data_IF_477541400140
#
_entry.id   IF_477541400140
#
_cell.length_a   1.000
_cell.length_b   1.000
_cell.length_c   1.000
_cell.angle_alpha   90.00
_cell.angle_beta   90.00
_cell.angle_gamma   90.00
#
_symmetry.space_group_name_H-M   'P 1'
#
loop_
_entity.id
_entity.type
_entity.pdbx_description
1 polymer ?
#
# COMPACT_ATOMS: atom_id res chain seq x y z
N UNK A 1 -19.60 -26.68 3.01
CA UNK A 1 -20.30 -25.42 2.09
C UNK A 1 -20.32 -24.19 3.51
N UNK A 2 -19.62 -23.36 3.51
CA UNK A 2 -20.19 -22.41 4.58
C UNK A 2 -21.26 -21.38 4.39
N UNK A 3 -22.06 -21.60 5.30
CA UNK A 3 -23.21 -20.24 5.00
C UNK A 3 -23.59 -19.16 5.73
N UNK A 4 -24.43 -18.24 5.14
CA UNK A 4 -24.44 -16.83 6.24
C UNK A 4 -26.07 -16.87 6.50
N UNK A 5 -26.53 -16.44 7.57
CA UNK A 5 -28.14 -16.45 7.36
C UNK A 5 -27.97 -14.74 7.96
N UNK A 6 -28.64 -14.37 6.74
CA UNK A 6 -29.37 -12.63 6.98
C UNK A 6 -30.67 -12.41 7.12
N UNK A 7 -30.68 -11.56 8.37
CA UNK A 7 -31.95 -11.37 9.56
C UNK A 7 -32.70 -10.22 8.52
N UNK A 8 -31.65 -9.33 7.84
CA UNK A 8 -32.28 -8.05 7.55
C UNK A 8 -30.87 -7.44 6.57
N UNK A 9 -31.20 -7.66 5.00
CA UNK A 9 -30.19 -7.01 4.16
C UNK A 9 -30.92 -6.36 3.21
N UNK A 10 -30.43 -5.89 2.52
CA UNK A 10 -30.74 -4.76 1.05
C UNK A 10 -30.12 -5.36 -0.07
N UNK A 11 -31.09 -5.79 -1.35
CA UNK A 11 -30.32 -6.38 -2.52
C UNK A 11 -31.12 -5.99 -3.46
N UNK A 12 -30.38 -4.76 -4.49
CA UNK A 12 -31.20 -4.24 -5.10
C UNK A 12 -32.20 -3.18 -5.15
N UNK A 13 -32.13 -2.84 -3.67
CA UNK A 13 -33.19 -1.84 -2.91
C UNK A 13 -34.23 -2.46 -2.69
N UNK A 14 -34.24 -3.97 -2.51
CA UNK A 14 -35.22 -5.05 -1.93
C UNK A 14 -34.74 -5.40 -0.63
N UNK A 15 -35.24 -5.66 0.30
CA UNK A 15 -35.24 -6.37 1.45
C UNK A 15 -34.85 -7.88 1.58
N UNK A 16 -34.12 -8.82 1.89
CA UNK A 16 -33.28 -9.94 1.75
C UNK A 16 -33.84 -10.35 2.63
N UNK A 17 -34.17 -11.49 3.14
CA UNK A 17 -33.83 -12.46 4.22
C UNK A 17 -33.75 -13.74 4.10
N UNK A 18 -32.80 -14.48 4.86
CA UNK A 18 -32.08 -15.58 4.43
C UNK A 18 -31.14 -16.31 4.75
N UNK A 19 -30.89 -17.93 4.33
CA UNK A 19 -29.88 -18.86 4.75
C UNK A 19 -29.49 -18.75 3.77
N UNK A 20 -27.81 -18.25 3.09
CA UNK A 20 -27.41 -18.34 1.70
C UNK A 20 -26.09 -18.81 1.61
N UNK A 21 -25.69 -19.27 0.55
CA UNK A 21 -24.18 -19.57 0.53
C UNK A 21 -23.01 -18.68 0.82
N UNK A 22 -22.42 -18.74 1.79
CA UNK A 22 -21.23 -17.80 1.84
C UNK A 22 -20.13 -17.83 0.84
N UNK A 23 -19.74 -16.68 -0.01
CA UNK A 23 -18.89 -16.39 -1.05
C UNK A 23 -17.67 -15.79 -0.64
N UNK A 24 -18.10 -14.75 0.57
CA UNK A 24 -17.26 -13.56 1.05
C UNK A 24 -17.92 -12.95 2.36
N UNK A 25 -16.83 -13.45 2.92
CA UNK A 25 -17.43 -12.59 4.11
C UNK A 25 -17.70 -11.51 4.73
N UNK A 26 -18.29 -10.69 5.58
CA UNK A 26 -18.93 -9.21 5.82
C UNK A 26 -17.65 -8.54 5.92
N UNK A 27 -17.48 -7.52 5.03
CA UNK A 27 -16.47 -6.46 5.38
C UNK A 27 -17.42 -4.95 5.20
N UNK A 28 -16.76 -4.14 5.92
CA UNK A 28 -17.38 -2.73 5.98
C UNK A 28 -17.48 -1.55 5.05
N UNK A 29 -18.26 -1.48 4.41
CA UNK A 29 -18.24 -0.47 3.54
C UNK A 29 -19.72 0.44 3.63
N UNK A 30 -18.96 1.91 2.85
CA UNK A 30 -19.93 2.94 2.91
C UNK A 30 -21.14 2.97 1.79
N UNK A 31 -22.58 2.53 2.32
CA UNK A 31 -24.16 2.31 2.47
C UNK A 31 -24.39 3.37 1.25
N UNK A 32 -24.42 2.92 -0.28
CA UNK A 32 -24.85 4.50 -1.01
C UNK A 32 -26.35 4.62 -0.08
N UNK A 33 -27.19 6.07 0.21
CA UNK A 33 -28.07 6.81 0.98
C UNK A 33 -28.89 5.50 0.86
N UNK A 34 -29.70 4.73 -0.39
CA UNK A 34 -31.05 4.02 -0.67
C UNK A 34 -30.77 2.56 0.07
N UNK A 35 -29.18 2.41 0.27
CA UNK A 35 -28.94 0.90 1.19
C UNK A 35 -28.71 1.39 3.06
N UNK A 36 -29.68 0.25 3.32
CA UNK A 36 -29.25 0.09 4.89
C UNK A 36 -28.23 -1.38 4.98
N UNK A 37 -27.23 -0.73 5.74
CA UNK A 37 -26.01 -1.49 6.15
C UNK A 37 -25.24 -0.89 6.84
N UNK A 38 -24.48 -1.62 7.18
CA UNK A 38 -22.47 -0.93 7.86
C UNK A 38 -21.59 -1.49 7.06
N UNK A 39 -21.99 -2.24 5.76
CA UNK A 39 -21.33 -3.46 4.77
C UNK A 39 -21.81 -4.37 4.23
N UNK A 40 -20.95 -5.23 3.66
CA UNK A 40 -21.62 -5.80 2.68
C UNK A 40 -21.15 -7.30 3.29
N UNK A 41 -22.18 -8.31 2.33
CA UNK A 41 -21.49 -9.43 2.96
C UNK A 41 -21.98 -10.35 1.26
N UNK A 42 -20.49 -11.20 0.37
CA UNK A 42 -21.10 -11.56 -0.34
C UNK A 42 -21.68 -13.27 -0.18
N UNK A 43 -23.27 -13.58 -0.83
CA UNK A 43 -23.42 -14.57 -1.14
C UNK A 43 -24.07 -15.06 -2.40
N UNK A 44 -24.10 -16.48 -2.99
CA UNK A 44 -25.16 -16.69 -3.41
C UNK A 44 -26.39 -16.82 -4.10
N UNK A 45 -26.48 -16.01 -5.02
CA UNK A 45 -28.08 -15.61 -5.80
C UNK A 45 -28.08 -16.43 -6.93
N UNK A 46 -29.33 -16.86 -7.02
CA UNK A 46 -29.35 -17.79 -8.62
C UNK A 46 -28.05 -18.57 -9.35
N UNK A 47 -27.32 -18.56 -8.48
CA UNK A 47 -25.87 -19.25 -9.71
C UNK A 47 -24.80 -18.33 -9.03
N UNK A 48 -25.23 -16.93 -9.14
CA UNK A 48 -23.90 -16.01 -8.72
C UNK A 48 -23.75 -15.36 -7.80
N UNK A 49 -21.89 -14.79 -7.74
CA UNK A 49 -21.47 -14.18 -6.19
C UNK A 49 -22.24 -12.58 -6.41
N UNK A 50 -23.05 -12.03 -5.50
CA UNK A 50 -24.19 -11.11 -5.21
C UNK A 50 -23.61 -10.18 -4.06
N UNK A 51 -23.52 -8.87 -4.13
CA UNK A 51 -22.95 -8.48 -2.51
C UNK A 51 -24.47 -8.23 -1.95
N UNK A 52 -24.68 -8.57 -0.68
CA UNK A 52 -25.69 -8.10 0.07
C UNK A 52 -25.53 -7.18 0.98
N UNK A 53 -26.16 -5.36 1.28
CA UNK A 53 -25.92 -4.98 2.23
C UNK A 53 -26.23 -5.37 3.65
N UNK A 54 -25.78 -5.23 4.48
CA UNK A 54 -26.54 -5.50 5.52
C UNK A 54 -25.87 -4.81 6.81
N UNK A 55 -26.50 -4.83 7.85
CA UNK A 55 -25.39 -4.37 9.33
C UNK A 55 -24.71 -6.03 9.82
N UNK A 56 -23.94 -5.56 10.53
CA UNK A 56 -23.22 -7.26 10.74
C UNK A 56 -23.83 -7.47 11.85
N UNK A 57 -24.67 -7.03 12.89
CA UNK A 57 -25.71 -7.53 13.75
C UNK A 57 -26.83 -8.38 13.20
N UNK A 58 -27.07 -8.09 11.90
CA UNK A 58 -28.04 -8.69 11.25
C UNK A 58 -27.59 -10.17 10.29
N UNK A 59 -26.32 -10.41 10.71
CA UNK A 59 -26.10 -11.56 9.52
C UNK A 59 -25.42 -12.48 11.05
N UNK A 60 -25.56 -14.09 10.57
CA UNK A 60 -24.58 -14.72 11.60
C UNK A 60 -24.03 -15.98 10.90
N UNK A 61 -23.03 -16.45 10.92
CA UNK A 61 -22.51 -17.83 10.07
C UNK A 61 -22.51 -18.84 10.58
N UNK A 62 -23.17 -19.77 9.89
CA UNK A 62 -23.62 -21.27 10.62
C UNK A 62 -24.60 -21.50 11.79
N UNK A 63 -24.81 -20.71 12.40
CA UNK A 63 -25.67 -20.40 13.52
C UNK A 63 -24.53 -20.20 14.84
N UNK A 64 -23.03 -19.83 14.14
CA UNK A 64 -22.56 -19.67 15.24
C UNK A 64 -21.90 -17.96 15.50
N UNK A 65 -21.73 -16.88 16.40
CA UNK A 65 -21.73 -16.05 16.23
C UNK A 65 -20.38 -16.14 16.35
N UNK A 66 -19.58 -15.64 15.29
CA UNK A 66 -18.24 -15.42 15.15
C UNK A 66 -18.06 -14.10 16.13
N UNK A 67 -17.50 -14.05 17.17
CA UNK A 67 -16.80 -13.32 18.24
C UNK A 67 -15.80 -13.27 17.00
N UNK A 68 -15.87 -12.12 16.38
CA UNK A 68 -14.12 -11.98 15.97
C UNK A 68 -13.01 -11.73 17.31
N UNK A 69 -12.46 -13.15 16.68
CA UNK A 69 -11.64 -12.84 17.71
C UNK A 69 -10.25 -11.95 17.12
N UNK A 70 -10.48 -10.74 17.97
CA UNK A 70 -9.36 -9.80 17.60
C UNK A 70 -7.67 -10.34 17.51
N UNK A 71 -6.86 -10.05 16.77
CA UNK A 71 -5.67 -10.15 16.56
C UNK A 71 -5.13 -9.80 17.16
N UNK A 72 -4.53 -10.68 18.23
CA UNK A 72 -3.69 -10.19 19.61
C UNK A 72 -2.18 -9.35 18.95
N UNK A 73 -2.13 -7.56 20.13
CA UNK A 73 -1.10 -7.22 19.79
C UNK A 73 0.06 -7.92 19.44
N UNK A 74 0.82 -8.79 19.77
CA UNK A 74 2.08 -9.89 19.24
C UNK A 74 1.91 -10.53 18.65
N UNK A 75 0.65 -10.98 18.09
CA UNK A 75 0.43 -11.74 16.46
C UNK A 75 0.74 -10.44 15.44
N UNK A 76 -0.08 -9.80 15.59
CA UNK A 76 -0.06 -8.44 14.96
C UNK A 76 1.16 -8.05 14.34
N UNK A 77 2.23 -7.65 15.30
CA UNK A 77 3.43 -7.69 15.35
C UNK A 77 4.12 -8.44 14.72
N UNK A 78 3.99 -9.90 15.01
CA UNK A 78 5.03 -10.51 14.00
C UNK A 78 4.11 -11.06 13.03
N UNK A 79 3.05 -10.82 12.76
CA UNK A 79 3.09 -10.89 11.18
C UNK A 79 3.43 -9.40 10.33
N UNK A 80 3.14 -8.41 10.65
CA UNK A 80 3.71 -7.04 10.19
C UNK A 80 5.36 -7.07 9.92
N UNK A 81 5.76 -7.70 11.21
CA UNK A 81 7.51 -7.79 10.83
C UNK A 81 8.03 -9.05 9.64
N UNK A 82 7.11 -9.77 10.06
CA UNK A 82 7.35 -10.88 8.94
C UNK A 82 7.28 -10.23 7.57
N UNK A 83 6.30 -9.73 7.02
CA UNK A 83 6.03 -8.88 5.83
C UNK A 83 7.49 -7.84 5.00
N UNK A 84 8.09 -7.23 6.54
CA UNK A 84 9.08 -6.05 6.24
C UNK A 84 10.48 -7.05 6.23
N UNK A 85 10.21 -7.90 6.27
CA UNK A 85 11.59 -8.98 7.10
C UNK A 85 11.47 -9.94 5.53
N UNK A 86 10.35 -9.83 4.67
CA UNK A 86 10.25 -10.47 3.31
C UNK A 86 10.68 -9.12 2.18
N UNK A 87 10.14 -7.99 2.72
CA UNK A 87 10.40 -6.58 1.82
C UNK A 87 11.52 -6.71 1.70
N UNK A 88 13.15 -7.02 2.77
CA UNK A 88 14.09 -6.93 2.64
C UNK A 88 14.77 -8.20 2.05
N UNK A 89 14.02 -9.13 2.06
CA UNK A 89 14.62 -10.25 1.25
C UNK A 89 14.72 -10.63 -0.55
N UNK A 90 13.34 -9.01 -0.49
CA UNK A 90 12.76 -9.19 -2.16
C UNK A 90 14.01 -7.83 -2.51
N UNK A 91 14.34 -6.98 -1.89
CA UNK A 91 15.60 -6.06 -2.22
C UNK A 91 16.89 -6.32 -2.41
N UNK A 92 17.18 -7.55 -1.74
CA UNK A 92 18.62 -8.17 -1.75
C UNK A 92 18.24 -9.30 -2.97
N UNK A 93 17.32 -9.43 -3.46
CA UNK A 93 16.58 -9.93 -4.46
C UNK A 93 16.62 -9.57 -6.03
N UNK A 94 16.50 -8.26 -5.31
CA UNK A 94 16.80 -7.23 -6.74
C UNK A 94 18.48 -6.77 -6.56
N UNK A 95 18.77 -6.24 -5.52
CA UNK A 95 20.40 -6.47 -6.03
C UNK A 95 21.17 -7.44 -7.09
N UNK A 96 20.44 -8.64 -6.47
CA UNK A 96 21.21 -9.43 -7.28
C UNK A 96 20.63 -9.98 -8.42
N UNK A 97 20.09 -8.57 -9.28
CA UNK A 97 19.26 -9.54 -10.46
C UNK A 97 18.40 -10.74 -10.37
N UNK A 98 18.00 -11.10 -9.94
CA UNK A 98 16.62 -12.32 -9.65
C UNK A 98 14.90 -11.90 -9.35
N UNK A 99 15.16 -10.66 -9.06
CA UNK A 99 13.72 -10.19 -9.34
C UNK A 99 14.00 -8.78 -10.29
N UNK A 100 12.99 -9.50 -11.34
CA UNK A 100 13.06 -7.62 -12.42
C UNK A 100 12.36 -6.57 -12.08
N UNK A 101 10.65 -7.22 -11.22
CA UNK A 101 10.30 -5.97 -10.74
C UNK A 101 9.22 -6.75 -9.38
N UNK A 102 9.06 -5.64 -8.39
CA UNK A 102 8.04 -5.75 -7.40
C UNK A 102 7.69 -4.94 -7.12
N UNK A 103 6.01 -4.75 -7.18
CA UNK A 103 5.05 -3.69 -6.42
C UNK A 103 4.95 -3.97 -4.74
N UNK A 104 5.14 -2.82 -3.90
CA UNK A 104 4.75 -3.11 -2.89
C UNK A 104 3.45 -2.29 -2.22
N UNK A 105 2.88 -2.55 -1.57
CA UNK A 105 1.46 -1.82 -1.29
C UNK A 105 1.27 -1.63 0.44
N UNK A 106 0.86 -0.92 0.88
CA UNK A 106 0.79 -0.54 2.42
C UNK A 106 0.55 0.81 2.47
N UNK A 107 0.28 1.29 3.80
CA UNK A 107 -0.35 2.60 4.69
C UNK A 107 0.93 3.41 4.25
N UNK A 108 0.77 4.97 4.18
CA UNK A 108 1.10 6.10 3.78
C UNK A 108 2.32 5.69 4.99
N UNK A 109 3.56 6.51 5.58
CA UNK A 109 4.56 6.73 6.68
C UNK A 109 4.81 5.36 7.45
N UNK A 110 4.92 4.39 6.98
CA UNK A 110 5.53 3.09 7.99
C UNK A 110 6.61 2.87 7.38
N UNK A 111 7.42 3.60 6.86
CA UNK A 111 9.12 3.56 6.50
C UNK A 111 9.09 2.38 4.96
N UNK A 112 8.36 2.38 4.17
CA UNK A 112 8.81 1.71 3.18
C UNK A 112 9.88 2.02 2.22
N UNK A 113 9.40 3.34 1.80
CA UNK A 113 10.40 4.07 0.78
C UNK A 113 12.00 4.05 1.64
N UNK A 114 11.89 4.84 2.74
CA UNK A 114 13.03 4.71 3.91
C UNK A 114 14.11 3.44 3.73
N UNK A 115 13.30 2.47 3.89
CA UNK A 115 13.98 1.09 4.02
C UNK A 115 14.67 0.84 2.90
N UNK A 116 13.87 0.71 1.44
CA UNK A 116 14.49 0.41 0.12
C UNK A 116 15.82 1.40 -0.01
N UNK A 117 15.27 2.83 -0.21
CA UNK A 117 16.52 3.74 -0.61
C UNK A 117 17.72 3.33 0.22
N UNK A 118 17.60 3.46 1.67
CA UNK A 118 18.78 3.41 2.18
C UNK A 118 19.32 1.31 1.84
N UNK A 119 18.75 0.73 1.42
CA UNK A 119 19.50 -0.73 0.98
C UNK A 119 19.89 -0.43 -0.75
N UNK A 120 18.85 0.42 -1.14
CA UNK A 120 19.49 0.72 -2.93
C UNK A 120 20.54 1.39 -2.88
N UNK A 121 20.16 2.45 -2.40
CA UNK A 121 21.74 3.61 -2.59
C UNK A 121 22.76 3.04 -1.92
N UNK A 122 22.93 1.95 -0.28
CA UNK A 122 24.36 1.53 -0.98
C UNK A 122 24.27 0.65 -1.44
N UNK A 123 23.63 -0.31 -2.03
CA UNK A 123 23.80 -0.98 -3.06
C UNK A 123 24.84 -0.68 -4.30
N UNK A 124 24.20 0.87 -4.61
CA UNK A 124 24.32 1.64 -6.10
C UNK A 124 26.28 2.42 -5.69
N UNK A 125 26.15 3.17 -4.13
CA UNK A 125 27.22 3.50 -3.67
C UNK A 125 28.39 2.13 -3.80
N UNK A 126 28.35 1.05 -3.82
CA UNK A 126 29.21 -0.11 -3.97
C UNK A 126 29.65 -0.29 -5.49
N UNK A 127 28.68 0.19 -6.12
CA UNK A 127 28.69 -0.24 -7.73
C UNK A 127 28.16 -1.53 -8.01
N UNK A 128 27.21 -2.00 -7.35
CA UNK A 128 26.17 -3.51 -7.48
C UNK A 128 25.53 -3.04 -8.58
N UNK A 129 24.75 -2.12 -8.33
CA UNK A 129 23.22 -1.68 -8.83
C UNK A 129 23.86 0.11 -9.68
N UNK A 130 23.01 0.14 -10.31
CA UNK A 130 22.58 1.59 -10.87
C UNK A 130 21.36 1.78 -10.32
N UNK A 131 21.09 2.99 -9.61
CA UNK A 131 19.83 3.28 -8.68
C UNK A 131 19.61 4.65 -8.96
N UNK A 132 17.94 4.61 -9.42
CA UNK A 132 17.36 5.94 -9.17
C UNK A 132 15.96 5.79 -8.91
N UNK A 133 15.54 7.13 -8.03
CA UNK A 133 14.14 7.31 -7.88
C UNK A 133 13.47 8.31 -8.14
N UNK A 134 12.17 7.69 -8.73
CA UNK A 134 11.33 9.13 -9.15
C UNK A 134 9.54 9.60 -8.36
N UNK A 135 9.70 10.17 -8.10
CA UNK A 135 8.85 10.73 -6.73
C UNK A 135 8.30 11.77 -7.78
N UNK A 136 7.03 11.94 -6.85
CA UNK A 136 5.48 13.14 -7.43
C UNK A 136 5.43 13.05 -9.02
N UNK A 137 5.29 13.60 -10.29
CA UNK A 137 3.97 14.03 -11.14
C UNK A 137 5.64 13.70 -12.52
N UNK A 138 5.22 12.52 -13.17
CA UNK A 138 5.78 12.30 -14.35
C UNK A 138 4.54 12.36 -15.26
N UNK A 139 4.68 12.36 -16.54
CA UNK A 139 4.56 12.58 -18.00
C UNK A 139 4.70 10.99 -18.30
N UNK A 140 3.48 10.86 -19.60
CA UNK A 140 4.07 9.45 -20.31
C UNK A 140 5.46 9.70 -21.04
N UNK A 141 5.89 11.08 -21.70
CA UNK A 141 7.31 10.69 -22.07
C UNK A 141 8.10 10.52 -21.19
N UNK A 142 7.88 11.88 -20.16
CA UNK A 142 9.26 11.55 -19.06
C UNK A 142 9.45 10.00 -17.95
N UNK A 143 8.44 9.27 -18.51
CA UNK A 143 8.53 7.48 -18.12
C UNK A 143 9.22 7.09 -18.72
N UNK A 144 8.94 7.45 -20.35
CA UNK A 144 9.45 6.69 -21.58
C UNK A 144 11.16 7.08 -21.44
N UNK A 145 11.55 8.04 -21.05
CA UNK A 145 13.11 8.89 -21.17
C UNK A 145 13.39 7.81 -19.88
N UNK A 146 12.52 7.89 -18.64
CA UNK A 146 13.56 7.14 -17.49
C UNK A 146 13.54 5.65 -17.66
N UNK A 147 12.23 5.05 -18.26
CA UNK A 147 13.02 3.76 -19.10
C UNK A 147 14.21 3.57 -19.43
N UNK A 148 14.22 4.46 -21.04
CA UNK A 148 14.82 4.43 -21.72
C UNK A 148 16.73 4.96 -20.67
N UNK A 149 16.68 5.74 -20.05
CA UNK A 149 17.86 5.62 -18.84
C UNK A 149 18.20 4.87 -18.00
N UNK A 150 17.40 4.26 -18.13
CA UNK A 150 17.32 2.64 -16.59
C UNK A 150 17.32 1.42 -17.81
N UNK A 151 17.44 1.27 -19.11
CA UNK A 151 17.06 -0.16 -19.45
C UNK A 151 18.57 -0.80 -19.53
N UNK A 152 19.44 -0.61 -18.92
CA UNK A 152 20.57 -1.75 -18.89
C UNK A 152 19.86 -3.41 -17.53
N UNK A 153 20.84 -3.93 -17.50
CA UNK A 153 20.10 -5.07 -16.52
C UNK A 153 20.87 -4.45 -15.07
N UNK A 154 21.92 -4.22 -14.70
CA UNK A 154 21.99 -3.66 -13.29
C UNK A 154 21.31 -2.81 -13.14
N UNK A 155 19.96 -2.00 -13.75
CA UNK A 155 19.36 -0.64 -13.63
C UNK A 155 18.71 -0.78 -12.69
N UNK A 156 18.18 -0.03 -11.52
CA UNK A 156 17.31 -0.11 -10.62
C UNK A 156 16.15 1.07 -10.85
N UNK A 157 15.20 0.90 -11.03
CA UNK A 157 14.00 2.73 -11.54
C UNK A 157 12.95 2.01 -9.97
N UNK A 158 12.94 2.81 -9.32
CA UNK A 158 12.14 2.96 -8.11
C UNK A 158 11.14 4.01 -8.37
N UNK A 159 9.79 4.00 -8.80
CA UNK A 159 8.93 4.85 -9.04
C UNK A 159 7.94 4.95 -7.49
N UNK A 160 8.10 6.14 -6.71
CA UNK A 160 7.32 5.97 -5.54
C UNK A 160 6.63 7.47 -5.12
N UNK A 161 5.24 7.21 -4.80
CA UNK A 161 4.06 8.23 -4.93
C UNK A 161 3.78 9.01 -6.01
N UNK A 162 3.95 8.12 -7.37
CA UNK A 162 3.83 8.85 -8.87
C UNK A 162 2.15 8.34 -8.98
N UNK A 163 1.37 9.07 -9.51
CA UNK A 163 0.31 9.09 -9.65
C UNK A 163 -0.21 8.04 -11.42
N UNK A 164 0.08 6.24 -11.37
CA UNK A 164 0.47 6.12 -12.43
C UNK A 164 -0.96 5.57 -12.85
N UNK A 165 -1.78 5.68 -12.14
CA UNK A 165 -3.22 5.25 -12.63
C UNK A 165 -4.23 5.91 -13.16
N UNK A 166 -3.55 7.53 -13.32
CA UNK A 166 -4.34 8.20 -14.03
C UNK A 166 -4.10 8.44 -15.25
N UNK A 167 -2.71 8.01 -15.97
CA UNK A 167 -2.49 8.27 -16.86
C UNK A 167 -2.46 7.09 -17.59
N UNK A 168 -3.17 6.57 -19.35
CA UNK A 168 -3.24 5.44 -19.70
C UNK A 168 -1.59 5.39 -20.51
N UNK A 169 -1.13 6.38 -20.98
CA UNK A 169 0.31 5.98 -21.40
C UNK A 169 1.44 5.71 -20.48
N UNK A 170 1.58 6.26 -19.15
CA UNK A 170 2.51 5.88 -18.03
C UNK A 170 1.88 3.99 -17.85
N UNK A 171 0.41 3.37 -17.93
CA UNK A 171 0.09 2.22 -17.68
C UNK A 171 0.48 1.13 -18.54
N UNK A 172 0.54 1.77 -19.96
CA UNK A 172 0.28 1.40 -20.64
C UNK A 172 2.36 0.75 -21.29
N UNK A 173 3.02 1.95 -20.84
CA UNK A 173 4.34 1.68 -20.58
C UNK A 173 4.91 1.07 -19.81
N UNK A 174 4.13 0.93 -18.52
CA UNK A 174 4.67 0.06 -17.59
C UNK A 174 4.11 -1.27 -17.97
N UNK A 175 3.13 -1.62 -18.27
CA UNK A 175 3.22 -3.36 -18.79
C UNK A 175 3.79 -4.12 -19.56
N UNK A 176 4.08 -3.04 -20.39
CA UNK A 176 5.54 -3.16 -21.39
C UNK A 176 6.86 -3.46 -21.19
N UNK A 177 7.19 -2.59 -20.03
CA UNK A 177 8.57 -3.05 -19.05
C UNK A 177 8.57 -3.59 -17.80
N UNK A 178 7.25 -4.23 -17.97
CA UNK A 178 6.66 -5.27 -16.50
C UNK A 178 6.72 -6.67 -17.35
N UNK A 179 7.05 -6.92 -18.29
CA UNK A 179 6.60 -7.87 -18.93
C UNK A 179 7.14 -9.11 -18.62
N UNK A 180 6.47 -10.56 -18.72
CA UNK A 180 7.25 -11.38 -18.47
C UNK A 180 8.05 -12.45 -19.36
N UNK A 181 8.03 -12.11 -20.74
CA UNK A 181 8.48 -12.74 -21.62
C UNK A 181 9.64 -12.13 -21.58
N UNK A 182 10.80 -12.94 -22.63
CA UNK A 182 12.28 -13.19 -22.81
C UNK A 182 12.70 -11.89 -22.83
N UNK A 183 11.99 -11.13 -23.78
CA UNK A 183 12.59 -9.85 -24.73
C UNK A 183 11.09 -8.84 -24.04
N UNK A 184 11.57 -7.79 -23.15
CA UNK A 184 10.75 -6.55 -22.81
C UNK A 184 11.13 -5.45 -23.89
N UNK A 185 10.17 -5.01 -24.89
CA UNK A 185 10.19 -3.95 -25.77
C UNK A 185 9.44 -3.23 -25.16
N UNK A 186 9.92 -1.82 -25.15
CA UNK A 186 9.02 -0.89 -24.76
C UNK A 186 9.15 0.32 -25.85
N UNK A 187 8.13 0.71 -26.49
CA UNK A 187 8.07 1.75 -27.64
C UNK A 187 7.27 2.92 -27.30
N UNK A 188 7.71 3.87 -28.22
CA UNK A 188 6.60 5.20 -28.07
C UNK A 188 6.39 5.47 -29.37
N UNK A 189 5.73 5.20 -29.74
CA UNK A 189 5.04 5.26 -31.44
C UNK A 189 4.71 6.68 -31.99
N UNK A 190 4.09 7.80 -30.99
CA UNK A 190 3.74 9.02 -31.73
C UNK A 190 5.44 10.06 -31.75
N UNK A 191 5.23 10.78 -33.05
CA UNK A 191 6.03 11.14 -33.18
C UNK A 191 6.48 12.24 -31.94
N UNK A 192 7.76 12.92 -31.61
CA UNK A 192 8.35 13.39 -30.90
C UNK A 192 9.41 14.18 -31.16
N UNK A 193 9.60 15.30 -31.17
CA UNK A 193 11.00 16.12 -31.34
C UNK A 193 11.42 16.11 -30.28
N UNK A 194 11.35 15.89 -29.13
CA UNK A 194 11.87 16.15 -27.85
C UNK A 194 12.46 14.68 -27.81
N UNK A 195 11.97 13.44 -28.35
CA UNK A 195 12.98 12.55 -27.97
C UNK A 195 14.21 12.24 -29.08
N UNK A 196 13.42 12.91 -30.24
CA UNK A 196 14.90 12.81 -31.30
C UNK A 196 15.78 13.82 -30.82
N UNK A 197 15.60 14.76 -30.16
CA UNK A 197 16.47 15.70 -29.54
C UNK A 197 17.67 15.46 -28.62
N UNK A 198 16.60 14.33 -28.35
CA UNK A 198 17.80 13.56 -27.00
C UNK A 198 18.18 12.27 -26.93
N UNK A 199 18.46 11.77 -28.82
CA UNK A 199 18.62 10.94 -29.12
C UNK A 199 18.29 9.22 -28.91
N UNK A 200 16.90 9.87 -28.34
CA UNK A 200 16.32 8.13 -27.60
C UNK A 200 15.38 7.77 -28.61
N UNK A 201 15.68 6.45 -28.46
CA UNK A 201 15.31 5.57 -29.81
C UNK A 201 13.57 5.51 -30.10
N UNK A 202 12.51 5.01 -30.88
CA UNK A 202 11.44 4.69 -30.60
C UNK A 202 10.93 3.73 -29.90
N UNK A 203 11.92 2.25 -29.81
CA UNK A 203 11.68 1.35 -29.78
C UNK A 203 13.23 1.01 -28.94
N UNK A 204 13.32 -0.22 -27.42
CA UNK A 204 14.23 -0.23 -27.27
C UNK A 204 13.76 -1.61 -26.14
N UNK A 205 14.86 -2.46 -25.88
CA UNK A 205 14.80 -3.67 -24.98
C UNK A 205 15.30 -3.22 -23.75
N UNK A 206 14.08 -2.78 -22.97
CA UNK A 206 14.37 -2.53 -21.28
C UNK A 206 14.41 -3.86 -20.85
N UNK A 207 16.07 -4.41 -20.18
CA UNK A 207 16.63 -5.25 -19.04
C UNK A 207 16.82 -4.90 -17.62
N UNK A 208 16.42 -3.74 -17.36
CA UNK A 208 16.15 -2.84 -15.63
C UNK A 208 15.30 -3.97 -15.02
N UNK A 209 15.18 -3.08 -13.69
CA UNK A 209 14.39 -3.68 -12.79
C UNK A 209 13.44 -2.42 -12.16
N UNK A 210 12.44 -2.70 -12.38
CA UNK A 210 10.79 -1.84 -11.77
C UNK A 210 10.77 -1.95 -10.12
N UNK A 211 10.89 -0.83 -9.61
CA UNK A 211 10.54 -0.99 -8.07
C UNK A 211 9.20 -0.30 -7.97
N UNK A 212 7.77 -0.61 -7.65
CA UNK A 212 6.82 0.59 -7.19
C UNK A 212 6.51 0.42 -6.07
N UNK A 213 6.40 1.31 -5.47
CA UNK A 213 5.61 1.34 -3.80
C UNK A 213 4.28 2.45 -4.35
N UNK A 214 3.50 1.70 -3.67
CA UNK A 214 2.03 2.82 -3.73
C UNK A 214 1.28 2.24 -2.55
N UNK A 215 0.52 3.38 -2.10
CA UNK A 215 -0.10 3.52 -1.07
C UNK A 215 -1.89 3.47 -1.19
N UNK A 216 -2.11 2.53 -2.39
CA UNK A 216 -3.34 1.94 -2.91
C UNK A 216 -3.20 0.24 -2.00
N UNK A 217 -4.71 0.35 -1.93
CA UNK A 217 -5.02 -1.43 -1.43
C UNK A 217 -5.18 -1.48 -2.59
N UNK A 218 -4.49 -2.59 -2.88
CA UNK A 218 -4.65 -3.51 -4.16
C UNK A 218 -5.54 -4.30 -4.29
N UNK A 219 -5.18 -5.08 -3.12
CA UNK A 219 -6.50 -6.26 -2.82
C UNK A 219 -8.04 -5.73 -3.02
N UNK A 220 -7.92 -4.63 -2.32
CA UNK A 220 -9.05 -4.23 -1.67
C UNK A 220 -10.09 -3.77 -3.79
N UNK A 221 -9.00 -3.15 -4.10
CA UNK A 221 -9.47 -2.48 -5.56
C UNK A 221 -10.02 -3.46 -5.90
N UNK A 222 -9.37 -4.66 -6.21
CA UNK A 222 -9.44 -5.71 -6.56
C UNK A 222 -10.82 -6.56 -6.61
N UNK A 223 -11.13 -6.78 -5.55
CA UNK A 223 -12.43 -7.25 -4.86
C UNK A 223 -13.56 -6.41 -4.73
N UNK A 224 -13.23 -4.90 -5.19
CA UNK A 224 -14.46 -3.98 -5.46
C UNK A 224 -14.76 -4.23 -6.66
N UNK A 225 -13.51 -4.37 -7.78
CA UNK A 225 -13.77 -4.62 -8.96
C UNK A 225 -14.21 -2.93 -9.66
N UNK A 226 -13.60 -2.27 -9.11
CA UNK A 226 -13.12 -0.71 -9.47
C UNK A 226 -12.91 -0.20 -10.94
N UNK A 227 -12.40 0.66 -11.48
CA UNK A 227 -12.29 1.30 -12.68
C UNK A 227 -10.94 1.20 -12.71
N UNK A 228 -9.84 0.56 -11.60
CA UNK A 228 -8.58 0.42 -11.67
C UNK A 228 -8.35 -1.05 -11.56
N UNK A 229 -8.92 -1.91 -11.02
CA UNK A 229 -9.14 -3.29 -11.10
C UNK A 229 -8.13 -3.90 -12.15
N UNK A 230 -8.60 -3.49 -13.65
CA UNK A 230 -8.00 -4.25 -14.67
C UNK A 230 -6.43 -3.37 -15.16
N UNK A 231 -6.27 -2.83 -14.84
CA UNK A 231 -5.19 -2.14 -14.70
C UNK A 231 -4.13 -2.51 -13.87
N UNK A 232 -4.65 -2.45 -12.40
CA UNK A 232 -3.89 -3.51 -11.03
C UNK A 232 -3.70 -4.47 -11.55
N UNK A 233 -4.84 -5.22 -11.88
CA UNK A 233 -4.50 -6.95 -12.73
C UNK A 233 -3.34 -7.10 -13.55
N UNK A 234 -3.48 -6.15 -14.38
CA UNK A 234 -2.04 -6.20 -15.08
C UNK A 234 -1.00 -5.84 -15.15
N UNK A 235 -0.86 -5.26 -13.77
CA UNK A 235 0.87 -5.05 -13.71
C UNK A 235 0.89 -6.22 -12.21
N UNK A 236 0.14 -6.29 -11.35
CA UNK A 236 0.01 -7.80 -10.89
C UNK A 236 0.34 -8.96 -11.09
N UNK A 237 0.26 -9.24 -12.44
CA UNK A 237 0.32 -9.81 -12.68
C UNK A 237 1.60 -10.16 -13.64
N UNK A 238 2.22 -9.05 -13.59
CA UNK A 238 3.60 -8.95 -14.09
C UNK A 238 4.72 -8.90 -13.59
N UNK A 239 4.70 -8.67 -11.89
CA UNK A 239 5.23 -8.05 -11.09
C UNK A 239 5.44 -9.24 -9.67
N UNK A 240 6.23 -9.65 -8.88
CA UNK A 240 6.33 -9.56 -7.45
C UNK A 240 5.36 -8.59 -7.17
N UNK A 241 4.28 -9.45 -5.83
CA UNK A 241 3.67 -8.49 -5.42
C UNK A 241 3.71 -8.64 -3.79
N UNK A 242 3.45 -7.95 -3.19
CA UNK A 242 3.69 -7.70 -1.92
C UNK A 242 3.02 -6.28 -1.15
N UNK A 243 1.94 -7.04 -0.60
CA UNK A 243 1.34 -6.34 0.33
C UNK A 243 2.00 -6.16 1.55
N UNK A 244 2.15 -5.33 2.65
CA UNK A 244 2.55 -5.14 3.77
C UNK A 244 1.66 -5.62 4.82
N UNK A 245 0.39 -5.74 4.31
CA UNK A 245 -0.57 -6.02 5.51
C UNK A 245 -0.87 -5.25 6.69
N UNK A 246 -0.45 -3.80 6.51
CA UNK A 246 -0.82 -2.02 6.91
C UNK A 246 -1.87 -1.43 6.50
N UNK A 247 -2.96 -1.58 7.05
CA UNK A 247 -4.00 -0.94 6.65
C UNK A 247 -4.98 0.20 7.66
N UNK A 248 -5.02 -0.84 8.94
CA UNK A 248 -5.88 -0.08 9.56
C UNK A 248 -4.71 0.97 10.86
N UNK A 249 -5.60 1.84 11.61
CA UNK A 249 -4.32 2.49 12.41
C UNK A 249 -3.95 1.77 13.70
N UNK A 250 -4.71 0.67 13.82
CA UNK A 250 -4.20 -0.08 15.03
C UNK A 250 -2.75 -0.57 14.62
N UNK A 251 -2.92 -1.37 13.41
CA UNK A 251 -1.94 -2.14 13.10
C UNK A 251 -0.64 -0.55 12.10
N UNK A 252 -1.12 0.06 11.63
CA UNK A 252 0.13 1.65 11.48
C UNK A 252 0.90 1.30 12.74
N UNK A 253 -0.11 1.72 14.04
CA UNK A 253 0.32 1.80 15.39
C UNK A 253 1.22 0.81 15.88
N UNK A 254 0.70 -0.28 15.67
CA UNK A 254 1.90 -0.94 15.70
C UNK A 254 3.24 -1.35 15.46
N UNK A 255 3.16 -1.09 13.97
CA UNK A 255 4.11 -0.48 12.90
C UNK A 255 5.39 0.33 13.22
N UNK A 256 4.65 1.87 13.96
CA UNK A 256 5.43 3.19 14.18
C UNK A 256 5.73 2.41 15.34
N UNK A 257 5.61 1.92 16.64
CA UNK A 257 5.73 1.67 17.39
C UNK A 257 7.10 1.10 17.56
N UNK A 258 6.83 -0.43 16.57
CA UNK A 258 8.45 -1.36 16.29
C UNK A 258 8.98 -0.22 15.68
N UNK A 259 9.40 0.32 14.93
CA UNK A 259 10.31 1.17 14.00
C UNK A 259 10.91 2.08 14.71
N UNK A 260 10.15 2.98 15.82
CA UNK A 260 10.95 4.17 17.16
C UNK A 260 11.14 2.77 18.09
N UNK A 261 10.92 1.90 18.42
CA UNK A 261 11.86 1.23 19.86
C UNK A 261 13.20 0.53 19.02
N UNK A 262 12.98 0.09 17.73
CA UNK A 262 14.32 -0.55 17.07
C UNK A 262 15.01 0.45 16.42
N UNK A 263 14.73 1.67 16.59
CA UNK A 263 15.78 2.51 16.24
C UNK A 263 16.13 3.63 16.68
N UNK A 264 17.25 4.50 16.58
CA UNK A 264 17.44 5.81 17.14
C UNK A 264 16.61 7.39 16.32
N UNK A 265 15.57 7.16 16.08
CA UNK A 265 15.06 7.64 15.31
C UNK A 265 14.30 9.26 15.86
N UNK A 266 14.04 9.14 17.31
CA UNK A 266 13.90 9.73 18.12
C UNK A 266 14.75 10.55 18.68
N UNK A 267 15.49 9.83 18.96
CA UNK A 267 17.33 10.49 20.29
C UNK A 267 17.89 11.14 18.99
N UNK A 268 17.67 10.50 17.81
CA UNK A 268 18.35 11.78 16.91
C UNK A 268 17.56 13.07 16.35
N UNK A 269 16.39 13.26 17.18
CA UNK A 269 15.65 14.34 16.94
C UNK A 269 15.86 15.05 18.69
N UNK A 270 16.57 14.46 19.66
CA UNK A 270 16.78 15.25 21.11
C UNK A 270 16.11 14.93 22.12
N UNK A 271 14.89 13.17 21.46
CA UNK A 271 14.56 12.81 22.61
C UNK A 271 15.37 11.98 23.59
N UNK A 272 15.04 12.05 24.66
CA UNK A 272 15.02 11.05 25.33
C UNK A 272 13.92 9.68 25.73
N UNK A 273 14.40 9.17 26.21
CA UNK A 273 13.86 7.58 26.11
C UNK A 273 12.57 7.63 26.87
N UNK A 274 12.83 8.27 28.02
CA UNK A 274 11.30 8.76 28.93
C UNK A 274 9.64 10.19 27.79
N UNK A 275 10.76 10.80 26.87
CA UNK A 275 10.11 11.87 25.89
C UNK A 275 9.40 10.64 25.08
N UNK A 276 10.27 9.51 24.12
CA UNK A 276 9.90 9.06 23.42
C UNK A 276 8.51 7.95 23.53
N UNK A 277 8.86 7.26 24.92
CA UNK A 277 7.52 6.48 25.46
C UNK A 277 6.36 7.35 25.84
N UNK A 278 6.69 8.85 26.16
CA UNK A 278 5.38 10.09 26.34
C UNK A 278 4.78 10.22 24.94
N UNK A 279 5.56 10.36 24.02
CA UNK A 279 5.23 10.53 22.51
C UNK A 279 4.00 9.39 22.29
N UNK A 280 4.90 7.91 22.43
CA UNK A 280 4.29 6.77 21.94
C UNK A 280 2.79 6.54 22.69
N UNK A 281 2.64 6.65 23.94
CA UNK A 281 1.46 6.66 24.76
C UNK A 281 0.33 7.73 24.01
N UNK A 282 0.55 8.69 23.96
CA UNK A 282 -0.11 9.64 23.20
C UNK A 282 -0.46 9.41 22.49
N UNK A 283 0.27 9.14 21.13
CA UNK A 283 -0.34 8.26 19.80
C UNK A 283 -1.15 6.82 20.25
N UNK A 284 -0.54 6.21 21.00
CA UNK A 284 -1.35 4.70 21.50
C UNK A 284 -3.13 5.38 21.76
N UNK A 285 -3.09 6.43 23.04
CA UNK A 285 -4.68 6.45 23.48
C UNK A 285 -5.36 7.97 22.56
N UNK A 286 -4.82 8.12 21.50
CA UNK A 286 -5.25 9.06 20.53
C UNK A 286 -4.83 8.65 19.17
N UNK A 287 -5.33 7.48 19.02
CA UNK A 287 -5.36 6.31 17.54
C UNK A 287 -6.23 6.34 17.05
N UNK A 288 -7.37 6.87 17.05
CA UNK A 288 -8.76 6.61 16.85
C UNK A 288 -8.92 8.15 16.61
N UNK A 289 -8.19 9.06 17.08
CA UNK A 289 -8.75 10.61 17.03
C UNK A 289 -7.72 11.48 15.91
N UNK A 290 -6.52 10.90 15.83
CA UNK A 290 -5.48 11.30 14.52
C UNK A 290 -6.01 11.51 13.54
N UNK A 291 -5.40 12.54 12.83
CA UNK A 291 -6.27 13.03 11.10
C UNK A 291 -4.80 11.71 10.88
N UNK A 292 -4.09 11.46 11.17
CA UNK A 292 -3.19 10.55 9.98
C UNK A 292 -2.08 9.95 11.66
N UNK A 293 -2.06 8.21 11.66
CA UNK A 293 -1.34 7.73 12.12
C UNK A 293 0.14 6.98 11.32
N UNK A 294 1.01 7.73 11.69
CA UNK A 294 2.30 7.46 10.79
C UNK A 294 3.40 8.06 11.24
N UNK A 295 4.66 7.37 11.01
CA UNK A 295 6.01 7.76 11.42
C UNK A 295 6.69 9.30 11.54
N UNK A 296 5.72 10.17 10.37
CA UNK A 296 5.79 10.86 10.45
C UNK A 296 5.17 12.51 11.61
N UNK A 297 3.70 11.56 12.24
CA UNK A 297 3.04 12.12 13.24
C UNK A 297 3.88 11.90 14.47
N UNK A 298 4.92 10.77 14.72
CA UNK A 298 5.81 10.64 15.99
C UNK A 298 6.97 11.70 15.57
N UNK A 299 7.83 11.98 14.42
CA UNK A 299 8.33 13.04 13.90
C UNK A 299 7.89 14.17 14.60
N UNK A 300 6.93 14.74 14.26
CA UNK A 300 5.89 15.76 14.57
C UNK A 300 5.63 16.31 16.05
N UNK A 301 5.45 15.16 16.65
CA UNK A 301 5.39 14.93 17.93
C UNK A 301 6.83 15.52 19.09
N UNK A 302 7.64 14.73 18.72
CA UNK A 302 9.17 14.87 18.65
C UNK A 302 10.07 16.57 18.67
N UNK A 303 9.52 17.20 17.58
CA UNK A 303 9.23 18.78 17.27
C UNK A 303 8.66 19.12 18.19
N UNK A 304 7.48 18.96 18.45
CA UNK A 304 6.64 19.65 19.54
C UNK A 304 7.19 19.85 20.95
N UNK A 305 7.45 18.70 21.35
CA UNK A 305 8.54 18.13 22.80
C UNK A 305 9.68 19.26 22.70
N UNK A 306 10.72 18.89 21.68
CA UNK A 306 11.69 20.33 21.61
C UNK A 306 11.06 21.30 21.75
N UNK A 307 10.08 21.88 21.22
CA UNK A 307 9.52 23.65 20.91
C UNK A 307 9.41 23.65 22.59
N UNK A 308 8.34 22.86 23.30
CA UNK A 308 7.77 23.33 24.35
C UNK A 308 7.59 21.48 25.29
N UNK A 309 8.39 21.71 26.22
CA UNK A 309 8.47 20.07 27.36
C UNK A 309 7.27 20.17 28.12
N UNK A 310 6.33 21.34 28.43
CA UNK A 310 5.39 21.16 28.94
C UNK A 310 4.33 21.46 28.71
N UNK A 311 4.32 22.27 27.19
CA UNK A 311 2.94 22.26 26.52
C UNK A 311 2.66 22.06 25.21
N UNK A 312 3.64 20.85 24.80
CA UNK A 312 3.91 20.09 23.49
C UNK A 312 2.64 19.13 23.47
N UNK A 313 1.98 18.97 24.54
CA UNK A 313 0.48 17.96 24.34
C UNK A 313 -0.55 19.19 24.34
N UNK A 314 -1.03 20.16 24.10
CA UNK A 314 -1.61 20.95 23.46
C UNK A 314 -2.03 21.45 22.15
N UNK A 315 -0.22 21.27 22.12
CA UNK A 315 -0.22 21.83 20.60
C UNK A 315 -0.42 20.68 19.70
N UNK A 316 -0.27 19.00 20.26
CA UNK A 316 -0.64 18.07 19.17
C UNK A 316 -1.67 18.21 19.25
N UNK A 317 -2.80 18.45 20.44
CA UNK A 317 -4.31 17.97 20.26
C UNK A 317 -4.91 19.08 19.40
N UNK A 318 -3.98 20.25 19.39
CA UNK A 318 -4.94 21.38 18.21
C UNK A 318 -4.70 20.98 16.69
N UNK A 319 -3.30 20.22 16.43
CA UNK A 319 -3.06 20.11 15.27
C UNK A 319 -3.05 18.43 14.51
N UNK A 320 -2.76 17.66 15.58
CA UNK A 320 -2.72 16.28 14.82
C UNK A 320 -3.94 15.63 14.98
N UNK A 321 -5.04 15.83 16.11
CA UNK A 321 -6.54 15.57 16.19
C UNK A 321 -7.52 16.25 15.52
N UNK A 322 -8.62 15.27 14.85
CA UNK A 322 -9.88 15.44 14.22
C UNK A 322 -10.75 16.23 14.72
#
# INVERSE_FOLDING_TARGET
MKTVTINKGIYFGKEISGTFELLGEWFPDNAPVDAQGDGKVFVEIDGKRRGVWVYKSDISYDGVKVEEVKESYEDMKTRINKRFNVMGMMTNGIINGNIRSLIISGAAGIGKTYSLDKALNKANDNGYIEYKSINGKISGIGLYEQLWNNREENSVLLIDDVDVFSDMDILNLLKAALDTGETRKVCWSTASSYLEEKGIEREFEFKGTIVFITNVDIDRELDRGTKLAPHLQALVSRSVYLDLGVHTNEEIMVRVEDVILSTDMMQKRGLSDEETYKALSWMKVNVNRLRNVSLRTALYLADFIMTDKNGWGEIAEVTLLK
#
